data_IF_829607756890
#
_entry.id   IF_829607756890
#
_cell.length_a   1.000
_cell.length_b   1.000
_cell.length_c   1.000
_cell.angle_alpha   90.00
_cell.angle_beta   90.00
_cell.angle_gamma   90.00
#
_symmetry.space_group_name_H-M   'P 1'
#
loop_
_entity.id
_entity.type
_entity.pdbx_description
1 polymer ?
#
# COMPACT_ATOMS: atom_id res chain seq x y z
N UNK A 1 -46.04 34.80 -5.85
CA UNK A 1 -44.75 34.73 -4.43
C UNK A 1 -44.43 33.19 -4.74
N UNK A 2 -43.16 32.99 -4.41
CA UNK A 2 -42.58 32.15 -4.41
C UNK A 2 -41.59 31.39 -5.62
N UNK A 3 -40.08 31.47 -5.50
CA UNK A 3 -39.57 31.27 -6.73
C UNK A 3 -38.86 30.01 -6.63
N UNK A 4 -38.52 29.28 -7.67
CA UNK A 4 -37.08 28.19 -7.68
C UNK A 4 -37.26 27.54 -8.80
N UNK A 5 -36.68 27.25 -10.00
CA UNK A 5 -35.60 26.88 -11.05
C UNK A 5 -35.00 25.60 -10.54
N UNK A 6 -34.94 24.45 -10.69
CA UNK A 6 -33.89 24.29 -12.09
C UNK A 6 -34.16 23.00 -12.99
N UNK A 7 -34.53 23.18 -14.17
CA UNK A 7 -33.85 22.74 -15.33
C UNK A 7 -32.92 21.77 -15.58
N UNK A 8 -33.08 20.98 -16.06
CA UNK A 8 -32.65 20.13 -17.58
C UNK A 8 -31.22 19.08 -17.21
N UNK A 9 -31.09 17.81 -17.92
CA UNK A 9 -31.15 17.93 -19.23
C UNK A 9 -31.06 16.49 -19.82
N UNK A 10 -31.73 16.83 -20.53
CA UNK A 10 -32.68 14.73 -21.17
C UNK A 10 -30.88 14.31 -21.94
N UNK A 11 -31.10 13.02 -22.20
CA UNK A 11 -30.65 12.15 -23.28
C UNK A 11 -29.43 11.55 -23.59
N UNK A 12 -27.97 10.76 -24.00
CA UNK A 12 -28.92 9.48 -24.59
C UNK A 12 -28.09 8.20 -24.32
N UNK A 13 -28.61 6.61 -24.79
CA UNK A 13 -27.21 5.93 -24.35
C UNK A 13 -26.73 5.40 -25.75
N UNK A 14 -25.63 4.44 -25.63
CA UNK A 14 -25.38 3.53 -26.47
C UNK A 14 -24.44 2.82 -26.32
N UNK A 15 -24.78 1.30 -26.56
CA UNK A 15 -24.45 0.11 -26.50
C UNK A 15 -23.11 -0.15 -26.77
N UNK A 16 -22.21 -0.86 -26.69
CA UNK A 16 -21.60 -2.12 -27.68
C UNK A 16 -21.01 -3.13 -26.89
N UNK A 17 -21.45 -4.30 -26.99
CA UNK A 17 -20.79 -5.61 -26.39
C UNK A 17 -19.34 -5.50 -27.18
N UNK A 18 -18.93 -6.85 -26.69
CA UNK A 18 -18.03 -8.08 -27.13
C UNK A 18 -16.93 -8.24 -26.08
N UNK A 19 -16.68 -9.43 -26.16
CA UNK A 19 -15.55 -10.02 -25.55
C UNK A 19 -14.98 -10.04 -23.97
N UNK A 20 -15.04 -10.45 -23.31
CA UNK A 20 -14.67 -11.36 -22.07
C UNK A 20 -13.81 -12.38 -22.35
N UNK A 21 -12.72 -12.73 -22.45
CA UNK A 21 -12.06 -13.78 -22.74
C UNK A 21 -10.63 -13.42 -21.78
N UNK A 22 -10.63 -14.12 -20.79
CA UNK A 22 -9.56 -14.28 -19.45
C UNK A 22 -8.20 -13.72 -20.08
N UNK A 23 -7.67 -12.37 -18.86
CA UNK A 23 -6.13 -12.22 -18.20
C UNK A 23 -6.35 -12.74 -17.04
N UNK A 24 -4.99 -13.28 -16.31
CA UNK A 24 -4.94 -12.46 -14.87
C UNK A 24 -4.55 -11.10 -14.86
N UNK A 25 -5.44 -10.65 -13.90
CA UNK A 25 -5.59 -9.17 -13.42
C UNK A 25 -4.06 -8.81 -11.78
N UNK A 26 -3.06 -8.55 -12.54
CA UNK A 26 -2.84 -7.14 -12.47
C UNK A 26 -1.86 -6.77 -13.33
N UNK A 27 -2.20 -5.60 -13.31
CA UNK A 27 -1.47 -4.63 -14.51
C UNK A 27 -2.93 -3.83 -15.52
N UNK A 28 -3.74 -3.21 -15.07
CA UNK A 28 -4.14 -2.29 -16.57
C UNK A 28 -3.31 -0.82 -16.36
N UNK A 29 -2.59 -0.38 -17.34
CA UNK A 29 -2.47 1.20 -17.40
C UNK A 29 -3.76 2.08 -17.27
N UNK A 30 -3.82 3.09 -16.70
CA UNK A 30 -5.09 3.92 -17.63
C UNK A 30 -4.97 4.64 -18.79
N UNK A 31 -6.52 4.63 -18.65
CA UNK A 31 -7.37 5.52 -20.32
C UNK A 31 -8.23 6.23 -19.74
N UNK A 32 -8.71 7.30 -19.29
CA UNK A 32 -9.41 8.46 -18.88
C UNK A 32 -11.06 8.35 -18.97
N UNK A 33 -11.62 8.88 -18.33
CA UNK A 33 -12.23 10.46 -18.17
C UNK A 33 -13.66 9.83 -17.62
N UNK A 34 -13.27 10.90 -16.01
CA UNK A 34 -14.51 12.60 -16.24
C UNK A 34 -13.40 13.23 -14.65
N UNK A 35 -13.23 14.84 -15.13
CA UNK A 35 -13.13 15.78 -14.28
C UNK A 35 -13.95 16.02 -13.22
N UNK A 36 -13.71 16.35 -11.75
CA UNK A 36 -14.14 17.53 -11.11
C UNK A 36 -12.57 17.45 -10.26
N UNK A 37 -12.16 18.99 -10.63
CA UNK A 37 -10.93 19.57 -10.26
C UNK A 37 -10.52 19.49 -8.82
N UNK A 38 -9.20 18.51 -8.53
CA UNK A 38 -8.07 19.36 -7.93
C UNK A 38 -6.89 18.45 -8.38
N UNK A 39 -5.76 19.48 -8.53
CA UNK A 39 -4.51 19.54 -9.44
C UNK A 39 -4.13 18.34 -9.70
N UNK A 40 -3.92 17.40 -10.97
CA UNK A 40 -3.36 16.31 -11.42
C UNK A 40 -1.74 17.10 -10.87
N UNK A 41 -0.94 16.46 -10.01
CA UNK A 41 -0.21 15.92 -10.31
C UNK A 41 0.39 14.41 -10.02
N UNK A 42 0.81 14.05 -10.76
CA UNK A 42 0.61 12.36 -11.06
C UNK A 42 1.99 12.19 -10.23
N UNK A 43 1.46 11.83 -9.09
CA UNK A 43 2.53 10.96 -8.55
C UNK A 43 3.07 9.55 -8.87
N UNK A 44 3.93 9.14 -9.15
CA UNK A 44 4.70 8.17 -9.82
C UNK A 44 3.59 6.16 -9.87
N UNK A 45 2.98 6.63 -9.35
CA UNK A 45 1.58 5.73 -10.05
C UNK A 45 2.42 4.53 -8.93
N UNK A 46 3.47 3.96 -8.35
CA UNK A 46 3.87 3.07 -7.57
C UNK A 46 3.81 2.98 -6.24
N UNK A 47 2.98 4.09 -5.97
CA UNK A 47 3.93 4.53 -4.40
C UNK A 47 2.60 4.08 -3.67
N UNK A 48 3.11 3.30 -2.24
CA UNK A 48 1.91 2.52 -1.85
C UNK A 48 1.91 3.04 -0.01
N UNK A 49 0.91 3.75 0.26
CA UNK A 49 0.71 4.19 1.30
C UNK A 49 0.83 2.99 2.59
N UNK A 50 2.03 3.11 3.59
CA UNK A 50 1.38 2.21 4.74
C UNK A 50 0.83 2.37 5.79
N UNK A 51 -0.70 2.32 6.45
CA UNK A 51 -1.06 2.24 7.29
C UNK A 51 -0.69 1.75 8.54
N UNK A 52 -1.22 2.26 9.71
CA UNK A 52 -1.00 1.33 11.30
C UNK A 52 -2.22 0.94 11.59
N UNK A 53 -3.12 -0.16 12.17
CA UNK A 53 -3.65 -0.01 13.24
C UNK A 53 -5.03 0.66 13.18
N UNK A 54 -4.65 2.05 13.30
CA UNK A 54 -5.27 3.33 13.47
C UNK A 54 -5.97 3.48 12.00
N UNK A 55 -5.63 3.31 10.89
CA UNK A 55 -5.99 3.75 9.63
C UNK A 55 -4.86 4.99 9.33
N UNK A 56 -4.32 5.35 10.03
CA UNK A 56 -2.79 6.50 9.67
C UNK A 56 -1.68 6.04 8.65
N UNK A 57 -1.52 6.85 8.21
CA UNK A 57 -0.17 6.72 7.07
C UNK A 57 0.89 6.63 8.32
N UNK A 58 2.09 5.83 8.06
CA UNK A 58 3.47 5.49 9.10
C UNK A 58 4.56 5.42 8.08
N UNK A 59 4.60 5.58 6.99
CA UNK A 59 5.36 4.95 5.36
C UNK A 59 4.82 4.88 4.61
N UNK A 60 5.51 4.70 3.74
CA UNK A 60 5.47 4.32 2.27
C UNK A 60 6.57 3.55 1.80
N UNK A 61 5.97 2.45 0.28
CA UNK A 61 6.56 1.79 0.00
C UNK A 61 6.85 2.15 -1.61
N UNK A 62 7.82 2.18 -2.37
CA UNK A 62 8.09 2.42 -3.48
C UNK A 62 8.90 1.59 -4.18
N UNK A 63 8.82 0.48 -5.30
CA UNK A 63 9.71 -0.01 -5.65
C UNK A 63 10.45 -1.14 -4.60
N UNK A 64 9.54 -1.74 -3.69
CA UNK A 64 10.50 -2.80 -2.72
C UNK A 64 10.35 -2.15 -1.64
N UNK A 65 10.71 -1.18 -1.90
CA UNK A 65 11.71 -0.27 -0.55
C UNK A 65 10.64 0.38 0.51
N UNK A 66 10.81 0.61 1.83
CA UNK A 66 9.95 0.67 2.81
C UNK A 66 10.26 2.39 3.09
N UNK A 67 10.00 3.26 3.05
CA UNK A 67 10.60 4.67 3.55
C UNK A 67 9.89 4.69 4.98
N UNK A 68 10.28 5.96 5.36
CA UNK A 68 9.80 6.55 6.66
C UNK A 68 8.58 7.23 6.47
N UNK A 69 7.79 7.97 7.14
CA UNK A 69 6.38 8.76 6.93
C UNK A 69 7.19 10.15 6.24
N UNK A 70 8.15 10.48 6.04
CA UNK A 70 8.98 11.82 5.24
C UNK A 70 9.15 11.31 3.99
N UNK A 71 9.62 10.11 3.58
CA UNK A 71 10.64 9.74 2.33
C UNK A 71 11.43 9.74 2.11
N UNK A 72 12.34 10.41 3.11
CA UNK A 72 13.07 10.92 3.19
C UNK A 72 14.10 9.74 3.69
N UNK A 73 13.91 8.53 4.12
CA UNK A 73 14.97 7.66 4.85
C UNK A 73 14.30 6.46 4.37
N UNK A 74 14.53 5.11 3.59
CA UNK A 74 14.71 3.48 3.48
C UNK A 74 14.70 3.37 5.09
N UNK A 75 13.94 2.46 5.47
CA UNK A 75 13.96 1.93 6.11
C UNK A 75 14.26 0.31 6.12
N UNK A 76 13.78 -0.30 5.74
CA UNK A 76 13.73 -1.75 5.33
C UNK A 76 13.01 -1.97 3.27
N UNK A 77 13.38 -2.95 3.02
CA UNK A 77 13.04 -3.76 1.76
C UNK A 77 12.26 -4.66 1.96
N UNK A 78 11.70 -4.97 0.52
CA UNK A 78 10.70 -6.39 0.20
C UNK A 78 11.44 -7.02 -0.38
N UNK A 79 11.69 -8.59 0.11
CA UNK A 79 12.40 -9.38 -1.52
C UNK A 79 11.37 -10.94 -1.06
N UNK A 80 10.49 -11.07 -2.35
CA UNK A 80 9.72 -11.85 -2.41
C UNK A 80 8.79 -11.75 -1.47
N UNK A 81 8.26 -12.23 -0.46
CA UNK A 81 7.55 -11.35 0.97
C UNK A 81 8.20 -11.42 2.15
N UNK A 82 9.48 -11.61 2.54
CA UNK A 82 10.36 -11.12 3.37
C UNK A 82 10.41 -10.04 3.59
N UNK A 83 10.57 -9.25 4.49
CA UNK A 83 10.78 -8.20 5.06
C UNK A 83 12.41 -7.57 5.29
N UNK A 84 13.28 -6.72 5.13
CA UNK A 84 14.62 -6.90 5.72
C UNK A 84 15.13 -5.31 6.30
N UNK A 85 15.25 -5.04 7.85
CA UNK A 85 16.14 -3.67 7.83
C UNK A 85 17.15 -3.11 6.66
N UNK A 86 16.82 -1.94 6.29
CA UNK A 86 18.00 -1.44 5.66
C UNK A 86 19.17 -1.02 6.75
N UNK A 87 20.30 -1.77 6.39
CA UNK A 87 21.68 -1.73 7.46
C UNK A 87 21.29 -3.12 8.27
N UNK A 88 22.96 -3.13 9.18
CA UNK A 88 22.71 -3.76 9.68
C UNK A 88 22.76 -5.71 9.82
N UNK A 89 23.61 -6.02 8.56
CA UNK A 89 22.98 -7.25 7.83
C UNK A 89 22.13 -7.62 7.15
N UNK A 90 21.46 -6.94 7.12
CA UNK A 90 19.85 -6.68 6.53
C UNK A 90 19.00 -7.95 7.33
N UNK A 91 19.43 -7.36 8.41
CA UNK A 91 18.29 -8.49 9.77
C UNK A 91 16.84 -8.53 9.53
N UNK A 92 16.35 -10.20 8.92
CA UNK A 92 14.94 -10.00 8.81
C UNK A 92 13.88 -9.73 10.38
N UNK A 93 12.96 -9.06 9.45
CA UNK A 93 12.14 -8.35 10.38
C UNK A 93 10.81 -9.02 10.40
N UNK A 94 10.42 -9.83 9.75
CA UNK A 94 8.69 -10.45 9.35
C UNK A 94 8.72 -10.50 7.77
N UNK A 95 7.21 -10.48 7.68
CA UNK A 95 6.94 -10.72 6.05
C UNK A 95 5.76 -9.61 5.65
N UNK A 96 5.96 -9.73 4.36
CA UNK A 96 4.78 -8.85 3.78
C UNK A 96 3.87 -9.68 2.77
N UNK A 97 2.78 -9.81 3.15
CA UNK A 97 1.53 -10.95 2.41
C UNK A 97 0.24 -10.26 2.46
N UNK A 98 -0.67 -10.42 1.59
CA UNK A 98 -1.81 -10.28 1.61
C UNK A 98 -2.07 -8.52 1.74
N UNK A 99 -1.00 -7.90 1.88
CA UNK A 99 -1.07 -6.65 1.99
C UNK A 99 -0.77 -6.01 3.72
N UNK A 100 -0.71 -7.57 4.60
CA UNK A 100 0.15 -6.90 5.70
C UNK A 100 0.94 -7.34 5.85
N UNK A 101 2.16 -6.31 6.92
CA UNK A 101 2.91 -6.36 7.51
C UNK A 101 2.64 -7.10 8.50
N UNK A 102 3.41 -8.04 8.81
CA UNK A 102 3.23 -9.30 9.75
C UNK A 102 4.58 -9.11 10.83
N UNK A 103 4.86 -9.47 12.02
CA UNK A 103 6.26 -9.86 13.01
C UNK A 103 6.05 -11.32 12.59
N UNK A 104 7.12 -11.49 13.19
CA UNK A 104 7.45 -13.05 13.14
C UNK A 104 6.85 -13.92 13.81
N UNK A 105 5.78 -13.36 14.48
CA UNK A 105 4.49 -14.60 15.42
C UNK A 105 3.62 -14.25 14.24
N UNK A 106 3.51 -13.98 13.34
CA UNK A 106 2.14 -13.91 12.24
C UNK A 106 1.04 -13.00 12.49
N UNK A 107 1.62 -11.94 13.33
CA UNK A 107 0.51 -10.89 13.70
C UNK A 107 0.96 -9.96 13.21
N UNK A 108 -0.20 -9.33 12.62
CA UNK A 108 -0.17 -7.73 11.69
C UNK A 108 0.47 -6.76 12.24
N UNK A 109 1.33 -5.94 11.79
CA UNK A 109 1.72 -4.91 12.52
C UNK A 109 1.61 -3.38 11.64
N UNK A 110 1.32 -3.85 10.62
CA UNK A 110 0.41 -2.45 9.65
C UNK A 110 0.23 -3.23 8.85
N UNK A 111 -0.87 -1.96 7.79
CA UNK A 111 -1.11 -2.77 6.35
C UNK A 111 -1.21 -1.92 5.46
N UNK A 112 -1.70 -2.62 3.98
CA UNK A 112 -1.87 -1.44 2.77
C UNK A 112 -2.90 -1.65 2.25
N UNK A 113 -3.84 -0.44 1.85
CA UNK A 113 -5.11 -0.52 0.83
C UNK A 113 -5.22 -1.99 0.21
N UNK A 114 -6.33 -2.38 0.29
CA UNK A 114 -6.97 -3.83 -0.24
C UNK A 114 -6.31 -5.07 0.10
N UNK A 115 -5.48 -4.89 1.36
CA UNK A 115 -5.35 -5.87 2.52
C UNK A 115 -6.65 -6.79 3.06
N UNK A 116 -5.86 -8.16 3.32
CA UNK A 116 -7.40 -9.37 3.33
C UNK A 116 -6.58 -10.16 3.78
N UNK A 117 -7.18 -11.56 4.60
CA UNK A 117 -7.12 -12.56 5.15
C UNK A 117 -6.05 -12.15 6.41
N UNK A 118 -6.60 -10.92 7.44
CA UNK A 118 -5.78 -10.36 8.17
C UNK A 118 -7.25 -9.45 9.16
N UNK A 119 -6.76 -9.19 9.98
CA UNK A 119 -7.30 -8.58 11.12
C UNK A 119 -8.14 -7.14 10.82
N UNK A 120 -9.05 -6.93 10.98
CA UNK A 120 -10.03 -5.70 10.91
C UNK A 120 -9.11 -4.59 10.55
N UNK A 121 -9.62 -3.75 9.34
CA UNK A 121 -8.42 -2.37 9.27
C UNK A 121 -9.60 -1.25 9.61
N UNK A 122 -9.29 -0.18 9.74
CA UNK A 122 -9.70 0.95 9.79
C UNK A 122 -10.06 1.77 8.29
N UNK A 123 -10.83 2.79 8.41
CA UNK A 123 -10.98 3.41 6.83
C UNK A 123 -9.54 4.08 6.66
N UNK A 124 -8.40 4.32 5.69
CA UNK A 124 -7.20 4.59 5.77
C UNK A 124 -7.74 6.31 5.65
N UNK A 125 -6.71 7.01 6.54
CA UNK A 125 -6.69 8.17 6.43
C UNK A 125 -5.24 8.77 5.58
N UNK A 126 -5.99 8.70 4.50
CA UNK A 126 -4.91 9.19 3.19
C UNK A 126 -4.14 10.61 3.40
N UNK A 127 -2.52 10.57 2.77
CA UNK A 127 -1.85 11.64 2.77
C UNK A 127 -1.56 11.86 1.69
N UNK A 128 -0.91 12.76 1.15
CA UNK A 128 0.31 12.89 -0.12
C UNK A 128 1.01 12.50 -0.32
N UNK A 129 2.01 11.37 -1.11
CA UNK A 129 2.75 10.87 -0.68
C UNK A 129 4.22 12.03 -1.14
N UNK A 130 5.65 11.77 -0.23
CA UNK A 130 6.20 12.71 -0.45
C UNK A 130 6.99 12.45 -2.25
N UNK A 131 8.42 12.65 -1.98
CA UNK A 131 9.20 13.05 -3.04
C UNK A 131 10.44 11.85 -2.73
N UNK A 132 10.47 10.57 -3.19
CA UNK A 132 11.51 9.46 -2.23
C UNK A 132 13.05 9.95 -2.85
N UNK A 133 13.99 9.19 -2.54
CA UNK A 133 15.24 9.25 -3.03
C UNK A 133 15.39 8.20 -3.54
N UNK A 134 16.24 7.73 -4.56
CA UNK A 134 16.90 6.77 -5.28
C UNK A 134 17.67 5.75 -4.48
N UNK A 135 17.10 4.78 -4.37
CA UNK A 135 17.91 3.70 -3.23
C UNK A 135 18.27 2.21 -3.69
N UNK A 136 19.16 2.23 -3.94
CA UNK A 136 19.22 0.64 -4.57
C UNK A 136 19.73 -0.53 -3.51
N UNK A 137 18.55 -1.35 -3.75
CA UNK A 137 18.37 -2.63 -2.81
C UNK A 137 19.67 -2.99 -2.68
N UNK A 138 19.83 -4.05 -1.42
CA UNK A 138 21.14 -4.67 -0.65
C UNK A 138 20.26 -6.12 -1.37
N UNK A 139 21.44 -6.83 -1.57
CA UNK A 139 21.82 -8.44 -1.20
C UNK A 139 21.02 -8.58 -0.35
N UNK A 140 20.25 -9.77 -0.56
CA UNK A 140 19.30 -10.35 0.91
C UNK A 140 20.34 -11.75 0.67
N UNK A 141 20.77 -12.19 2.44
CA UNK A 141 21.33 -13.27 2.85
C UNK A 141 20.08 -14.03 2.11
N UNK A 142 21.08 -15.97 1.97
CA UNK A 142 19.90 -16.63 1.65
C UNK A 142 19.66 -17.23 3.39
N UNK A 143 18.22 -16.99 3.87
CA UNK A 143 17.58 -17.68 5.25
C UNK A 143 16.41 -18.44 4.88
N UNK A 144 16.26 -19.65 5.73
CA UNK A 144 15.73 -20.88 5.76
C UNK A 144 14.75 -20.23 7.08
N UNK A 145 14.00 -19.46 6.83
CA UNK A 145 12.86 -18.91 7.59
C UNK A 145 11.60 -19.97 8.29
N UNK A 146 11.41 -20.50 8.88
CA UNK A 146 10.51 -20.99 8.73
C UNK A 146 8.65 -20.12 8.86
N UNK A 147 7.96 -20.39 8.17
CA UNK A 147 7.18 -19.06 8.09
C UNK A 147 6.27 -19.39 9.13
N UNK A 148 5.79 -18.41 9.65
CA UNK A 148 5.01 -18.24 10.85
C UNK A 148 3.58 -18.17 10.70
N UNK A 149 2.57 -18.97 10.99
CA UNK A 149 1.23 -19.29 11.28
C UNK A 149 0.85 -17.70 11.20
N UNK A 150 -0.22 -17.15 10.13
CA UNK A 150 -0.74 -16.19 9.89
C UNK A 150 -1.93 -15.74 10.79
N UNK A 151 -2.02 -14.71 11.71
CA UNK A 151 -3.12 -14.69 12.66
C UNK A 151 -3.74 -13.24 12.20
N UNK A 152 -5.22 -13.79 12.79
CA UNK A 152 -5.87 -12.05 12.42
C UNK A 152 -6.28 -11.32 13.52
N UNK A 153 -5.17 -11.50 13.99
CA UNK A 153 -4.38 -10.47 15.34
C UNK A 153 -3.81 -9.21 14.97
N UNK A 154 -3.54 -8.57 15.56
CA UNK A 154 -3.01 -6.92 15.41
C UNK A 154 -1.76 -7.70 16.75
N UNK A 155 0.06 -7.56 16.47
CA UNK A 155 0.57 -7.22 16.88
C UNK A 155 0.83 -5.89 18.03
N UNK A 156 1.43 -6.42 19.16
CA UNK A 156 2.04 -5.48 20.12
C UNK A 156 3.32 -4.32 19.86
N UNK A 157 3.62 -5.04 18.57
CA UNK A 157 4.54 -3.87 18.29
C UNK A 157 3.79 -2.87 17.76
N UNK A 158 4.70 -1.74 17.95
CA UNK A 158 4.73 0.00 17.15
C UNK A 158 5.53 -0.59 15.81
N UNK A 159 5.09 0.46 14.94
CA UNK A 159 5.71 0.46 13.61
C UNK A 159 7.23 0.79 13.81
N UNK A 160 7.54 1.52 14.42
CA UNK A 160 9.01 1.49 15.09
C UNK A 160 9.68 0.49 15.65
N UNK A 161 9.04 0.09 16.36
CA UNK A 161 10.04 -0.92 17.18
C UNK A 161 9.65 -2.49 16.04
N UNK A 162 8.92 -2.43 15.41
CA UNK A 162 8.85 -3.25 14.01
C UNK A 162 10.01 -3.11 12.65
N UNK A 163 10.50 -2.20 12.85
CA UNK A 163 11.89 -1.48 11.89
C UNK A 163 13.06 -1.50 12.34
N UNK A 164 12.84 -1.60 13.90
CA UNK A 164 14.10 -1.55 14.82
C UNK A 164 14.71 -0.14 15.17
N UNK A 165 13.96 0.90 15.34
CA UNK A 165 13.89 1.80 15.31
C UNK A 165 14.18 2.50 17.35
#
# INVERSE_FOLDING_TARGET
MRYLIILAVTAACLNFNKTFKHLPTWYTHATGMANAGLATTKFSGDEIAVYNKAGVVIGWIQNSIIFNYEGSKALAFIDKQDVFAFGGNNTYLGRFHNGFFRDKAGNAVAWVRGASDGPITLPPLDRVAPIFMPVIKPITPIIVTITPIETYSWSNLSWADFMGQ
#
